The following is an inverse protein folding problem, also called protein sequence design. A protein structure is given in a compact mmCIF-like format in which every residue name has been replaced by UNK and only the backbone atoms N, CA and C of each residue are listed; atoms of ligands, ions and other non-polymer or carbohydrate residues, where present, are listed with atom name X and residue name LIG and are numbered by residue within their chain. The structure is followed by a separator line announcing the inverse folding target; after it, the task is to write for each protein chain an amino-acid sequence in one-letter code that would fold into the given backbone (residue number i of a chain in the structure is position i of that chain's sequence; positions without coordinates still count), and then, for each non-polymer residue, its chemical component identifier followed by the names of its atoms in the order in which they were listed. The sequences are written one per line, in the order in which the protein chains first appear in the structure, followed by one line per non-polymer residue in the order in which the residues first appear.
data_IF_171895866952
#
_entry.id   IF_171895866952
#
_cell.length_a   1.000
_cell.length_b   1.000
_cell.length_c   1.000
_cell.angle_alpha   90.00
_cell.angle_beta   90.00
_cell.angle_gamma   90.00
#
_symmetry.space_group_name_H-M   'P 1'
#
loop_
_entity.id
_entity.type
_entity.pdbx_description
1 polymer ?
#
# COMPACT_ATOMS: atom_id res chain seq x y z
N UNK A 1 8.23 -13.35 -24.46
CA UNK A 1 9.58 -13.08 -23.57
C UNK A 1 9.50 -11.79 -22.33
N UNK A 2 9.90 -12.83 -21.37
CA UNK A 2 10.55 -12.57 -20.29
C UNK A 2 9.64 -12.20 -19.22
N UNK A 3 8.86 -12.73 -18.34
CA UNK A 3 8.98 -12.81 -16.88
C UNK A 3 9.48 -11.87 -15.81
N UNK A 4 8.96 -10.36 -15.73
CA UNK A 4 9.16 -9.61 -14.89
C UNK A 4 8.80 -10.18 -13.19
N UNK A 5 9.66 -11.43 -13.05
CA UNK A 5 9.60 -12.05 -11.74
C UNK A 5 10.17 -10.60 -10.57
N UNK A 6 9.53 -10.64 -9.86
CA UNK A 6 9.59 -9.80 -8.63
C UNK A 6 10.82 -9.90 -7.99
N UNK A 7 11.62 -9.61 -8.19
CA UNK A 7 12.69 -10.17 -7.40
C UNK A 7 13.27 -10.26 -5.84
N UNK A 8 12.24 -9.33 -5.25
CA UNK A 8 12.03 -9.49 -3.82
C UNK A 8 10.72 -10.04 -3.19
N UNK A 9 10.84 -11.32 -2.73
CA UNK A 9 9.43 -11.51 -1.87
C UNK A 9 8.30 -10.41 -1.39
N UNK A 10 8.93 -9.79 -0.94
CA UNK A 10 8.25 -8.77 0.34
C UNK A 10 7.29 -7.98 -0.85
N UNK A 11 7.76 -7.78 -2.16
CA UNK A 11 6.86 -7.00 -3.39
C UNK A 11 5.52 -7.86 -3.48
N UNK A 12 5.68 -9.28 -3.76
CA UNK A 12 5.04 -10.16 -3.74
C UNK A 12 4.07 -10.73 -3.36
N UNK A 13 4.45 -10.41 -1.55
CA UNK A 13 3.55 -10.80 -0.45
C UNK A 13 2.63 -8.93 -0.49
N UNK A 14 3.29 -8.29 -0.71
CA UNK A 14 2.22 -7.01 -0.77
C UNK A 14 1.49 -6.73 -2.09
N UNK A 15 2.12 -7.17 -3.23
CA UNK A 15 0.60 -7.52 -4.32
C UNK A 15 -0.42 -8.24 -3.93
N UNK A 16 0.11 -9.88 -3.14
CA UNK A 16 -1.23 -10.51 -2.98
C UNK A 16 -2.01 -9.87 -1.68
N UNK A 17 -1.49 -9.44 -0.98
CA UNK A 17 -2.16 -8.51 -0.02
C UNK A 17 -3.23 -7.52 -0.49
N UNK A 18 -2.49 -7.01 -1.49
CA UNK A 18 -3.61 -5.87 -2.43
C UNK A 18 -4.58 -6.51 -2.99
N UNK A 19 -4.42 -7.37 -3.91
CA UNK A 19 -5.35 -8.44 -4.10
C UNK A 19 -6.32 -9.03 -3.35
N UNK A 20 -6.32 -9.04 -2.25
CA UNK A 20 -7.62 -8.63 -1.55
C UNK A 20 -8.19 -7.50 -1.40
N UNK A 21 -9.35 -6.92 -1.80
CA UNK A 21 -9.83 -5.92 -1.80
C UNK A 21 -10.44 -5.32 -0.23
N UNK A 22 -10.42 -5.59 0.82
CA UNK A 22 -10.74 -5.37 2.01
C UNK A 22 -9.64 -5.17 2.30
N UNK A 23 -8.21 -5.29 2.36
CA UNK A 23 -7.31 -4.53 2.73
C UNK A 23 -6.59 -3.36 1.59
N UNK A 24 -7.05 -3.96 0.47
CA UNK A 24 -6.99 -2.78 -0.60
C UNK A 24 -8.10 -1.18 -0.34
N UNK A 25 -9.15 -1.48 0.34
CA UNK A 25 -9.69 -0.38 0.39
C UNK A 25 -9.36 0.70 1.80
N UNK A 26 -9.07 -0.99 2.79
CA UNK A 26 -8.39 -0.01 4.01
C UNK A 26 -6.83 0.84 3.80
N UNK A 27 -5.88 0.48 3.18
CA UNK A 27 -5.04 1.34 2.52
C UNK A 27 -5.12 2.56 1.30
N UNK A 28 -6.35 2.99 0.96
CA UNK A 28 -7.11 3.73 0.17
C UNK A 28 -7.59 4.49 1.45
N UNK A 29 -8.19 4.23 2.49
CA UNK A 29 -8.70 4.89 3.18
C UNK A 29 -7.49 5.81 4.16
N UNK A 30 -6.34 5.11 4.40
CA UNK A 30 -5.41 5.63 5.25
C UNK A 30 -4.88 6.85 4.66
N UNK A 31 -5.10 6.29 2.98
CA UNK A 31 -4.12 7.62 2.00
C UNK A 31 -5.50 9.10 1.98
N UNK A 32 -6.82 8.44 1.62
CA UNK A 32 -7.58 9.78 1.24
C UNK A 32 -8.18 9.79 2.09
N UNK A 33 -8.69 8.93 3.36
CA UNK A 33 -9.83 9.50 4.15
C UNK A 33 -10.90 9.28 3.85
N UNK A 34 -11.29 8.56 2.71
CA UNK A 34 -12.34 7.94 2.00
C UNK A 34 -12.38 7.12 1.88
N UNK A 35 -13.58 6.44 1.47
CA UNK A 35 -14.26 5.13 0.93
C UNK A 35 -14.10 5.03 -0.69
N UNK A 36 -13.46 3.72 -1.54
CA UNK A 36 -13.65 3.63 -2.60
C UNK A 36 -14.12 2.41 -2.97
N UNK A 37 -14.50 2.14 -3.94
CA UNK A 37 -14.97 0.94 -4.41
C UNK A 37 -14.97 0.99 -6.13
N UNK A 38 -14.83 -0.60 -6.35
CA UNK A 38 -14.39 -0.82 -7.68
C UNK A 38 -12.79 -0.69 -7.92
N UNK A 39 -11.72 -1.14 -6.39
CA UNK A 39 -10.76 -0.40 -6.61
C UNK A 39 -10.20 -1.71 -8.07
N UNK A 40 -9.29 -1.72 -8.57
CA UNK A 40 -8.62 -2.62 -9.45
C UNK A 40 -6.92 -2.29 -9.31
N UNK A 41 -6.51 -3.61 -8.84
CA UNK A 41 -4.80 -3.64 -8.59
C UNK A 41 -4.05 -4.10 -9.31
N UNK A 42 -2.82 -3.01 -10.26
CA UNK A 42 -2.52 -3.73 -11.50
C UNK A 42 -1.21 -3.73 -10.72
N UNK A 43 -0.12 -4.95 -11.17
CA UNK A 43 1.18 -4.92 -11.19
C UNK A 43 2.51 -4.32 -11.97
N UNK A 44 3.59 -4.09 -11.72
CA UNK A 44 4.11 -3.02 -12.58
C UNK A 44 5.32 -3.68 -12.09
N UNK A 45 6.53 -3.29 -13.06
CA UNK A 45 7.98 -3.97 -13.08
C UNK A 45 8.41 -3.36 -11.11
N UNK A 46 8.21 -2.07 -11.19
CA UNK A 46 8.96 -1.49 -9.69
C UNK A 46 7.49 -0.19 -9.29
N UNK A 47 6.40 -0.27 -9.28
CA UNK A 47 5.43 -0.07 -9.30
C UNK A 47 3.94 -1.13 -8.91
N UNK A 48 3.40 -0.98 -7.56
CA UNK A 48 1.92 -1.03 -8.17
C UNK A 48 0.70 -0.31 -8.35
N UNK A 49 0.21 -0.18 -9.29
CA UNK A 49 -1.04 0.85 -9.44
C UNK A 49 -2.40 0.57 -8.92
N UNK A 50 -2.59 1.09 -7.97
CA UNK A 50 -4.75 0.61 -7.21
C UNK A 50 -5.54 2.21 -8.29
N UNK A 51 -6.34 1.79 -9.00
CA UNK A 51 -6.95 2.49 -9.20
C UNK A 51 -8.46 2.87 -9.34
N UNK A 52 -9.07 3.57 -9.68
CA UNK A 52 -11.00 3.73 -10.53
C UNK A 52 -11.10 5.02 -11.33
N UNK A 53 -11.94 4.79 -11.95
CA UNK A 53 -12.62 6.41 -11.92
C UNK A 53 -12.76 7.76 -11.27
N UNK A 54 -11.76 7.74 -10.44
CA UNK A 54 -12.03 9.17 -9.16
C UNK A 54 -10.74 8.55 -8.36
N UNK A 55 -9.73 7.98 -8.65
CA UNK A 55 -8.81 7.75 -7.60
C UNK A 55 -7.68 6.91 -8.40
N UNK A 56 -6.21 7.10 -8.52
CA UNK A 56 -5.23 5.94 -9.01
C UNK A 56 -3.85 6.37 -7.80
N UNK A 57 -3.62 5.65 -7.25
CA UNK A 57 -2.25 5.35 -6.27
C UNK A 57 -1.60 4.41 -6.98
N UNK A 58 -0.19 5.39 -6.83
CA UNK A 58 0.88 4.57 -7.46
C UNK A 58 1.71 4.25 -6.20
N UNK A 59 1.97 3.20 -5.88
CA UNK A 59 2.82 2.61 -4.83
C UNK A 59 4.15 2.19 -5.19
N UNK A 60 5.19 2.97 -4.82
CA UNK A 60 6.40 2.68 -5.30
C UNK A 60 7.33 1.95 -4.89
N UNK A 61 8.04 0.84 -5.48
CA UNK A 61 8.87 -0.32 -4.86
C UNK A 61 10.17 -0.36 -5.04
N UNK A 62 10.68 0.78 -6.22
CA UNK A 62 11.87 0.33 -6.69
C UNK A 62 12.51 2.29 -7.13
N UNK A 63 13.51 2.87 -7.30
CA UNK A 63 14.09 3.96 -7.59
C UNK A 63 13.96 3.90 -9.33
N UNK A 64 13.46 3.06 -9.95
CA UNK A 64 14.06 2.83 -11.82
C UNK A 64 12.44 2.77 -12.26
N UNK A 65 11.07 3.41 -11.68
CA UNK A 65 10.54 3.70 -12.59
C UNK A 65 10.80 5.56 -13.77
N UNK A 66 10.04 4.62 -14.91
CA UNK A 66 11.17 5.38 -15.86
C UNK A 66 10.25 7.01 -16.18
N UNK A 67 10.93 8.04 -15.86
CA UNK A 67 9.83 9.40 -16.26
C UNK A 67 9.36 9.02 -17.14
N UNK A 68 8.70 8.18 -18.36
CA UNK A 68 7.67 8.27 -18.90
C UNK A 68 6.78 7.66 -18.22
N UNK A 69 6.70 7.00 -17.89
CA UNK A 69 5.42 6.40 -17.09
C UNK A 69 4.38 7.45 -15.91
N UNK A 70 5.67 8.05 -15.84
CA UNK A 70 4.78 8.98 -14.28
C UNK A 70 4.94 10.37 -15.39
N UNK A 71 5.41 10.79 -16.55
CA UNK A 71 5.22 12.08 -17.05
C UNK A 71 3.32 11.79 -17.78
N UNK A 72 3.27 10.70 -18.33
CA UNK A 72 1.75 10.31 -18.16
C UNK A 72 0.19 10.53 -17.75
N UNK A 73 0.78 9.86 -16.17
CA UNK A 73 0.15 10.06 -15.31
C UNK A 73 -0.01 11.12 -14.35
N UNK A 74 1.20 11.54 -14.66
CA UNK A 74 0.89 13.15 -13.31
C UNK A 74 -0.11 14.10 -13.68
N UNK A 75 -1.21 14.02 -14.51
CA UNK A 75 -1.76 15.19 -15.03
C UNK A 75 -3.27 14.75 -14.17
N UNK A 76 -3.30 13.44 -13.78
CA UNK A 76 -4.28 13.21 -13.13
C UNK A 76 -5.02 14.23 -11.97
N UNK A 77 -6.37 14.13 -11.80
CA UNK A 77 -6.35 15.16 -10.84
C UNK A 77 -6.44 14.67 -9.19
N UNK A 78 -6.58 13.57 -9.22
CA UNK A 78 -6.51 12.30 -8.27
C UNK A 78 -5.33 11.19 -7.92
N UNK A 79 -4.59 11.69 -8.31
CA UNK A 79 -3.19 10.90 -8.15
C UNK A 79 -2.24 10.34 -6.88
N UNK A 80 -2.50 9.53 -6.12
CA UNK A 80 -1.59 10.05 -4.82
C UNK A 80 -0.37 9.44 -5.41
N UNK A 81 1.14 9.40 -4.88
CA UNK A 81 2.53 8.79 -4.57
C UNK A 81 2.45 8.31 -3.92
N UNK A 82 2.45 6.88 -3.36
CA UNK A 82 2.83 6.43 -2.14
C UNK A 82 4.33 5.72 -2.14
N UNK A 83 4.95 5.22 -1.07
CA UNK A 83 5.80 4.70 -0.46
C UNK A 83 6.12 3.61 1.00
N UNK A 84 5.99 2.58 1.01
CA UNK A 84 6.35 2.06 2.62
C UNK A 84 7.98 2.05 2.54
N UNK A 85 8.95 2.71 2.25
CA UNK A 85 10.21 3.11 2.79
C UNK A 85 10.16 4.65 2.13
N UNK A 86 11.48 4.65 3.65
CA UNK A 86 11.80 6.37 3.43
C UNK A 86 12.77 6.57 2.78
N UNK A 87 13.37 5.13 2.23
CA UNK A 87 14.43 5.57 1.29
C UNK A 87 14.07 6.62 -0.14
N UNK A 88 12.88 6.45 -0.46
CA UNK A 88 12.29 6.81 -1.67
C UNK A 88 11.94 8.09 -2.18
N UNK A 89 11.62 8.65 -0.87
CA UNK A 89 10.99 10.05 -0.40
C UNK A 89 12.40 11.39 -0.48
N UNK A 90 13.32 11.16 -0.57
CA UNK A 90 14.73 11.85 -0.96
C UNK A 90 15.78 11.84 -2.52
N UNK A 91 14.79 10.88 -2.98
CA UNK A 91 15.66 10.89 -4.27
C UNK A 91 14.99 11.63 -5.31
N UNK A 92 16.43 12.52 -5.72
CA UNK A 92 16.42 13.60 -6.92
C UNK A 92 15.39 13.21 -8.18
N UNK A 93 14.94 12.06 -8.26
CA UNK A 93 14.03 12.08 -9.50
C UNK A 93 12.58 12.36 -9.01
N UNK A 94 12.12 12.59 -7.91
CA UNK A 94 11.26 12.61 -7.77
C UNK A 94 10.56 14.24 -7.07
N UNK A 95 11.81 15.16 -6.83
CA UNK A 95 12.02 16.39 -6.55
C UNK A 95 10.28 17.10 -6.97
N UNK A 96 9.59 17.03 -8.00
CA UNK A 96 8.60 17.85 -8.21
C UNK A 96 7.29 16.94 -7.82
N UNK A 97 7.21 15.41 -7.06
CA UNK A 97 6.18 14.68 -7.01
C UNK A 97 6.18 14.10 -5.19
N UNK A 98 5.04 14.74 -4.91
CA UNK A 98 5.14 14.85 -3.13
C UNK A 98 4.50 13.27 -2.93
N UNK A 99 5.37 12.62 -2.39
CA UNK A 99 5.08 10.97 -2.01
C UNK A 99 4.76 10.76 -0.59
N UNK A 100 3.64 10.44 -0.46
CA UNK A 100 3.62 9.64 0.87
C UNK A 100 4.10 8.80 1.77
N UNK A 101 4.80 8.45 2.71
CA UNK A 101 5.38 7.36 3.25
C UNK A 101 4.27 6.77 3.97
N UNK A 102 3.58 5.74 3.39
CA UNK A 102 2.93 4.84 4.55
C UNK A 102 3.58 4.00 5.89
N UNK A 103 3.46 4.19 6.90
CA UNK A 103 3.66 3.22 8.02
C UNK A 103 3.36 1.95 7.38
N UNK A 104 3.87 0.79 7.53
CA UNK A 104 3.34 -0.84 7.02
C UNK A 104 2.44 -1.03 8.44
N UNK A 105 3.20 -0.28 9.28
CA UNK A 105 2.04 -0.92 10.72
C UNK A 105 1.16 -0.01 11.11
N UNK A 106 1.10 0.96 10.41
CA UNK A 106 -0.35 1.77 10.59
C UNK A 106 -1.36 1.07 9.76
N UNK A 107 -1.00 0.51 8.45
CA UNK A 107 -1.60 -0.14 7.40
C UNK A 107 -2.55 -1.62 8.36
N UNK A 108 -1.23 -2.31 8.56
CA UNK A 108 -1.73 -3.51 9.40
C UNK A 108 -2.47 -3.64 10.92
N UNK A 109 -2.09 -2.43 11.44
CA UNK A 109 -3.36 -1.92 12.54
C UNK A 109 -4.28 -1.49 12.21
N UNK A 110 -4.31 -0.72 10.88
CA UNK A 110 -5.75 -0.54 10.64
C UNK A 110 -6.76 -1.75 9.77
N UNK A 111 -5.95 -2.89 8.63
CA UNK A 111 -6.14 -4.28 9.14
C UNK A 111 -7.08 -4.47 10.13
N UNK A 112 -6.05 -4.62 11.20
CA UNK A 112 -6.72 -5.41 12.59
C UNK A 112 -8.05 -5.22 13.32
N UNK A 113 -8.40 -3.75 13.20
CA UNK A 113 -9.13 -3.13 13.87
C UNK A 113 -10.44 -2.99 12.87
N UNK A 114 -10.47 -2.75 11.15
CA UNK A 114 -11.44 -2.67 10.40
C UNK A 114 -12.00 -3.65 9.43
N UNK A 115 -11.16 -4.94 9.77
CA UNK A 115 -11.97 -6.18 8.97
C UNK A 115 -12.67 -7.02 9.49
N UNK A 116 -13.85 -7.09 8.53
CA UNK A 116 -14.40 -8.03 8.77
C UNK A 116 -14.28 -9.31 8.71
N UNK A 117 -13.23 -9.92 8.32
CA UNK A 117 -13.03 -11.42 8.34
C UNK A 117 -12.74 -11.88 10.40
N UNK A 118 -13.55 -12.77 10.21
CA UNK A 118 -14.07 -13.17 11.87
C UNK A 118 -12.53 -13.82 12.30
N UNK A 119 -11.56 -14.40 11.95
CA UNK A 119 -10.75 -14.75 12.25
C UNK A 119 -9.49 -13.02 12.74
N UNK A 120 -9.64 -12.23 11.36
CA UNK A 120 -8.78 -11.15 11.67
C UNK A 120 -9.27 -10.69 12.91
N UNK A 121 -10.63 -10.50 13.35
CA UNK A 121 -11.15 -9.74 14.48
C UNK A 121 -10.47 -10.84 15.95
N UNK A 122 -10.60 -11.78 15.53
CA UNK A 122 -10.14 -12.95 16.68
C UNK A 122 -8.89 -12.69 17.13
N UNK A 123 -8.29 -12.80 16.63
CA UNK A 123 -6.36 -11.92 16.30
C UNK A 123 -6.29 -10.18 16.69
N UNK A 124 -7.53 -9.91 16.20
CA UNK A 124 -7.37 -8.28 17.42
C UNK A 124 -7.73 -8.50 18.51
N UNK A 125 -8.53 -9.14 19.20
CA UNK A 125 -8.79 -9.21 20.10
C UNK A 125 -7.88 -10.05 21.46
N UNK A 126 -6.75 -10.83 20.44
CA UNK A 126 -5.87 -11.62 21.22
C UNK A 126 -4.52 -10.97 21.35
N UNK A 127 -4.59 -10.05 20.21
CA UNK A 127 -3.46 -8.52 20.27
C UNK A 127 -3.34 -7.94 21.25
N UNK A 128 -4.71 -7.97 22.37
CA UNK A 128 -5.06 -6.89 23.36
C UNK A 128 -4.74 -7.99 24.99
N UNK A 129 -4.38 -9.18 24.69
CA UNK A 129 -4.05 -10.19 25.84
C UNK A 129 -2.73 -8.90 26.86
N UNK A 130 -3.28 -8.92 28.44
CA UNK A 130 -1.96 -8.40 29.38
C UNK A 130 -1.78 -9.95 29.86
N UNK A 131 -1.03 -10.00 29.58
CA UNK A 131 0.07 -10.98 30.39
C UNK A 131 0.25 -10.64 31.97
N UNK A 132 -0.21 -10.74 32.46
CA UNK A 132 -0.03 -10.32 34.36
C UNK A 132 0.73 -11.22 34.65
N UNK A 133 1.76 -10.87 34.60
CA UNK A 133 3.23 -11.56 35.95
C UNK A 133 2.36 -11.95 37.40
N UNK A 134 2.33 -12.90 37.51
CA UNK A 134 2.41 -13.27 38.92
C UNK A 134 3.36 -12.98 39.97
N UNK A 135 3.41 -12.52 40.06
CA UNK A 135 5.24 -12.40 41.58
C UNK A 135 4.39 -13.51 42.45
N UNK A 136 5.26 -14.40 42.22
CA UNK A 136 5.65 -15.45 43.05
C UNK A 136 5.96 -14.75 45.01
#
# INVERSE_FOLDING_TARGET
MDNVFYEKKEHQILFWLLSNAEFTAILIYLITRKEHQNLQVINYNQSIEIWNDHLTIVILLSVGIQNREYLDIRNNRNLHFITFSGFYADESIFKDVYIKIIDLKEWFNEIMKRSKNEEIKRLYELSKLKISMVQE
#
